data_IF_422896599587
#
_entry.id   IF_422896599587
#
_cell.length_a   1.000
_cell.length_b   1.000
_cell.length_c   1.000
_cell.angle_alpha   90.00
_cell.angle_beta   90.00
_cell.angle_gamma   90.00
#
_symmetry.space_group_name_H-M   'P 1'
#
loop_
_entity.id
_entity.type
_entity.pdbx_description
1 polymer ?
#
# COMPACT_ATOMS: atom_id res chain seq x y z
N UNK A 1 10.09 53.42 -18.10
CA UNK A 1 11.27 52.09 -17.36
C UNK A 1 10.44 50.77 -17.77
N UNK A 2 10.84 50.00 -18.97
CA UNK A 2 10.41 48.61 -18.54
C UNK A 2 10.83 48.04 -17.57
N UNK A 3 9.75 47.53 -16.35
CA UNK A 3 9.99 46.21 -15.36
C UNK A 3 10.21 45.12 -16.09
N UNK A 4 11.20 44.81 -16.20
CA UNK A 4 11.48 43.50 -16.82
C UNK A 4 11.03 42.40 -15.67
N UNK A 5 10.02 42.01 -16.00
CA UNK A 5 9.63 40.77 -15.00
C UNK A 5 10.28 39.92 -14.51
N UNK A 6 11.04 39.91 -13.49
CA UNK A 6 12.25 38.51 -12.98
C UNK A 6 11.40 36.88 -13.85
N UNK A 7 11.63 36.41 -14.74
CA UNK A 7 11.60 35.09 -15.35
C UNK A 7 12.15 34.52 -14.13
N UNK A 8 13.29 34.04 -13.71
CA UNK A 8 14.03 33.51 -13.28
C UNK A 8 12.66 32.91 -11.79
N UNK A 9 11.54 33.75 -10.98
CA UNK A 9 10.56 32.93 -9.96
C UNK A 9 9.57 32.60 -10.69
N UNK A 10 9.60 32.74 -12.49
CA UNK A 10 8.42 31.53 -12.63
C UNK A 10 9.08 30.38 -13.54
N UNK A 11 10.27 30.03 -13.58
CA UNK A 11 11.20 28.81 -13.98
C UNK A 11 11.02 27.57 -13.35
N UNK A 12 10.39 27.46 -12.18
CA UNK A 12 10.19 26.31 -11.15
C UNK A 12 8.87 26.55 -11.04
N UNK A 13 7.55 26.80 -11.20
CA UNK A 13 6.36 26.42 -11.45
C UNK A 13 6.24 26.30 -12.81
N UNK A 14 6.68 26.69 -13.65
CA UNK A 14 6.56 26.22 -15.10
C UNK A 14 7.44 24.94 -15.09
N UNK A 15 8.05 24.44 -14.63
CA UNK A 15 9.20 23.07 -14.95
C UNK A 15 8.20 22.31 -14.21
N UNK A 16 7.74 22.50 -13.32
CA UNK A 16 6.78 21.35 -12.39
C UNK A 16 5.27 21.60 -13.15
N UNK A 17 4.95 22.26 -13.73
CA UNK A 17 3.53 22.69 -14.43
C UNK A 17 3.61 21.46 -15.29
N UNK A 18 4.79 21.65 -16.58
CA UNK A 18 5.53 21.10 -17.51
C UNK A 18 5.74 19.47 -17.41
N UNK A 19 6.46 19.39 -16.14
CA UNK A 19 6.18 18.12 -15.93
C UNK A 19 5.31 17.09 -15.35
N UNK A 20 4.22 17.66 -14.27
CA UNK A 20 3.24 17.39 -14.23
C UNK A 20 2.05 16.95 -15.21
N UNK A 21 1.92 17.87 -16.43
CA UNK A 21 1.22 17.46 -17.50
C UNK A 21 1.83 16.66 -18.91
N UNK A 22 3.27 16.54 -18.00
CA UNK A 22 3.88 15.72 -19.22
C UNK A 22 4.32 14.46 -18.90
N UNK A 23 3.77 14.35 -17.86
CA UNK A 23 3.59 12.93 -17.06
C UNK A 23 2.08 12.33 -17.30
N UNK A 24 0.88 13.41 -17.24
CA UNK A 24 -0.48 12.88 -18.30
C UNK A 24 -0.03 12.49 -19.98
N UNK A 25 0.90 12.70 -20.34
CA UNK A 25 0.93 12.43 -21.36
C UNK A 25 1.56 11.08 -22.08
N UNK A 26 1.94 10.57 -20.66
CA UNK A 26 2.63 9.15 -20.30
C UNK A 26 1.41 8.76 -19.39
N UNK A 27 0.10 8.64 -19.42
CA UNK A 27 -0.59 8.58 -18.36
C UNK A 27 -0.65 6.95 -17.85
N UNK A 28 -0.66 6.00 -16.76
CA UNK A 28 -0.60 5.32 -16.38
C UNK A 28 -2.22 4.86 -15.91
N UNK A 29 -3.02 3.72 -16.02
CA UNK A 29 -3.91 3.46 -15.39
C UNK A 29 -4.02 3.57 -13.36
N UNK A 30 -4.98 4.20 -12.84
CA UNK A 30 -4.56 4.72 -11.23
C UNK A 30 -5.16 3.35 -10.78
N UNK A 31 -5.91 2.17 -11.28
CA UNK A 31 -6.20 0.41 -11.06
C UNK A 31 -6.06 -0.10 -11.87
N UNK A 32 -5.54 -1.55 -12.03
CA UNK A 32 -5.31 -2.23 -12.82
C UNK A 32 -5.96 -3.65 -12.42
N UNK A 33 -5.63 -4.85 -12.91
CA UNK A 33 -6.03 -6.40 -12.79
C UNK A 33 -4.68 -7.07 -12.71
N UNK A 34 -3.53 -7.64 -11.55
CA UNK A 34 -2.62 -8.28 -12.08
C UNK A 34 -3.07 -9.45 -12.80
N UNK A 35 -4.34 -10.09 -13.40
CA UNK A 35 -4.58 -11.05 -13.71
C UNK A 35 -4.90 -10.76 -14.66
N UNK A 36 -5.73 -10.22 -14.96
CA UNK A 36 -6.41 -10.08 -16.40
C UNK A 36 -5.84 -8.76 -17.21
N UNK A 37 -4.75 -7.80 -16.52
CA UNK A 37 -4.13 -6.71 -16.89
C UNK A 37 -5.05 -5.13 -17.09
N UNK A 38 -6.21 -5.17 -17.47
CA UNK A 38 -6.76 -3.90 -17.16
C UNK A 38 -8.05 -3.88 -15.61
N UNK A 39 -8.16 -2.94 -15.20
CA UNK A 39 -9.48 -2.86 -14.27
C UNK A 39 -10.56 -2.28 -14.84
N UNK A 40 -12.06 -3.11 -14.70
CA UNK A 40 -13.23 -2.36 -15.17
C UNK A 40 -13.37 -0.93 -15.26
N UNK A 41 -14.14 -0.59 -16.25
CA UNK A 41 -14.00 0.91 -16.93
C UNK A 41 -14.61 1.73 -15.97
N UNK A 42 -15.89 1.02 -15.06
CA UNK A 42 -16.62 1.81 -14.02
C UNK A 42 -15.54 1.76 -12.91
N UNK A 43 -15.16 1.12 -12.92
CA UNK A 43 -13.97 1.22 -11.22
C UNK A 43 -13.07 2.70 -11.19
N UNK A 44 -13.09 3.21 -10.00
CA UNK A 44 -12.45 4.36 -10.22
C UNK A 44 -11.99 4.69 -8.77
N UNK A 45 -11.03 5.22 -8.42
CA UNK A 45 -10.60 6.11 -7.17
C UNK A 45 -11.64 6.83 -6.83
N UNK A 46 -12.25 6.86 -5.59
CA UNK A 46 -12.88 8.21 -4.86
C UNK A 46 -12.65 9.16 -4.26
N UNK A 47 -12.42 10.40 -4.62
CA UNK A 47 -11.56 11.21 -3.82
C UNK A 47 -11.74 11.96 -2.60
N UNK A 48 -11.63 11.96 -1.45
CA UNK A 48 -12.54 12.96 -0.78
C UNK A 48 -12.23 14.48 -0.77
N UNK A 49 -12.62 15.37 -0.57
CA UNK A 49 -12.63 16.91 -0.54
C UNK A 49 -11.68 17.02 -0.05
N UNK A 50 -10.89 17.06 0.92
CA UNK A 50 -9.95 17.23 1.72
C UNK A 50 -8.52 16.69 1.57
N UNK A 51 -8.66 15.72 0.57
CA UNK A 51 -7.55 15.04 0.04
C UNK A 51 -7.79 15.60 -1.35
N UNK A 52 -8.60 15.85 -2.03
CA UNK A 52 -8.19 16.85 -3.04
C UNK A 52 -7.32 18.16 -2.75
N UNK A 53 -7.57 18.47 -1.74
CA UNK A 53 -7.39 20.13 -1.35
C UNK A 53 -5.99 19.62 -0.52
N UNK A 54 -5.62 18.61 0.16
CA UNK A 54 -4.23 18.44 0.07
C UNK A 54 -3.22 17.85 -0.47
N UNK A 55 -3.69 17.62 -2.03
CA UNK A 55 -3.62 16.20 -3.29
C UNK A 55 -1.92 15.67 -3.30
N UNK A 56 -0.99 17.12 -3.20
CA UNK A 56 0.37 17.04 -3.23
C UNK A 56 0.77 16.43 -1.90
N UNK A 57 0.53 16.51 -0.83
CA UNK A 57 0.80 15.94 0.80
C UNK A 57 0.26 14.35 0.36
N UNK A 58 -1.04 14.23 0.36
CA UNK A 58 -1.39 12.62 0.26
C UNK A 58 -0.67 12.02 -0.78
N UNK A 59 -1.14 12.34 -2.18
CA UNK A 59 -0.91 11.45 -3.49
C UNK A 59 0.74 10.52 -3.23
N UNK A 60 2.16 11.60 -2.46
CA UNK A 60 2.92 11.53 -2.28
C UNK A 60 3.34 10.64 -0.94
N UNK A 61 2.13 10.73 0.13
CA UNK A 61 2.11 9.46 1.11
C UNK A 61 2.17 8.54 0.71
N UNK A 62 0.92 8.47 -0.33
CA UNK A 62 0.53 6.95 -1.09
C UNK A 62 1.58 6.56 -1.31
N UNK A 63 2.11 7.40 -2.48
CA UNK A 63 3.47 6.84 -3.13
C UNK A 63 4.00 5.90 -2.48
N UNK A 64 4.43 6.90 -0.86
CA UNK A 64 5.30 5.99 0.00
C UNK A 64 5.49 5.11 0.77
N UNK A 65 3.81 4.73 0.90
CA UNK A 65 3.12 3.80 1.49
C UNK A 65 3.21 2.92 0.94
N UNK A 66 2.73 2.65 -0.29
CA UNK A 66 2.65 1.77 -1.62
C UNK A 66 4.12 1.12 -1.87
N UNK A 67 5.32 1.31 -1.48
CA UNK A 67 6.60 1.04 -1.86
C UNK A 67 6.98 -0.11 -1.25
N UNK A 68 7.36 -1.25 -1.82
CA UNK A 68 8.13 -1.91 -1.50
C UNK A 68 9.39 -2.06 -0.30
N UNK A 69 9.97 -3.01 0.63
CA UNK A 69 11.14 -3.01 0.93
C UNK A 69 12.52 -2.33 0.57
N UNK A 70 12.74 -2.62 -0.34
CA UNK A 70 14.03 -2.38 -1.65
C UNK A 70 13.72 -0.79 -1.92
N UNK A 71 12.82 -0.52 -2.73
CA UNK A 71 12.14 0.88 -3.21
C UNK A 71 12.06 1.54 -1.39
N UNK A 72 12.21 1.15 -0.48
CA UNK A 72 11.78 2.28 0.91
C UNK A 72 13.09 2.31 1.10
N UNK A 73 14.43 1.47 0.95
CA UNK A 73 15.38 1.51 0.70
C UNK A 73 16.19 2.61 0.13
N UNK A 74 16.35 2.44 -1.31
CA UNK A 74 16.65 3.15 -1.86
C UNK A 74 15.62 4.81 -2.20
N UNK A 75 14.47 4.81 -1.40
CA UNK A 75 14.20 6.38 -1.37
C UNK A 75 14.62 6.97 -0.54
N UNK A 76 14.95 6.09 0.77
CA UNK A 76 16.25 6.57 1.48
C UNK A 76 17.53 7.40 0.93
N UNK A 77 17.71 6.31 0.61
CA UNK A 77 19.29 6.37 0.61
C UNK A 77 19.07 7.27 -0.75
N UNK A 78 18.38 7.40 -1.76
CA UNK A 78 18.22 8.12 -3.21
C UNK A 78 17.87 9.93 -2.53
N UNK A 79 17.04 9.69 -1.55
CA UNK A 79 17.13 10.99 -0.65
C UNK A 79 18.20 11.97 -0.42
N UNK A 80 19.10 11.20 0.51
CA UNK A 80 20.39 11.68 1.00
C UNK A 80 21.05 12.17 -0.15
N UNK A 81 21.32 10.80 -1.30
CA UNK A 81 22.32 11.38 -2.36
C UNK A 81 21.44 12.97 -3.03
N UNK A 82 20.72 12.53 -3.45
CA UNK A 82 20.14 13.92 -4.13
C UNK A 82 19.67 15.41 -3.77
N UNK A 83 19.89 15.64 -2.71
CA UNK A 83 20.08 16.35 -0.96
C UNK A 83 21.39 16.56 -0.90
N UNK A 84 22.71 15.41 -0.72
CA UNK A 84 23.99 15.95 -0.70
C UNK A 84 24.06 16.45 -2.00
N UNK A 85 23.85 16.11 -3.04
CA UNK A 85 24.73 16.68 -4.31
C UNK A 85 23.94 17.93 -4.47
N UNK A 86 22.56 18.28 -4.21
CA UNK A 86 22.38 19.72 -4.70
C UNK A 86 23.04 20.21 -3.26
N UNK A 87 23.09 20.16 -2.14
CA UNK A 87 23.90 20.95 -1.67
C UNK A 87 25.47 21.43 -1.44
N UNK A 88 26.03 20.42 -2.29
CA UNK A 88 27.52 20.31 -2.70
C UNK A 88 27.75 21.16 -4.37
N UNK A 89 26.61 21.28 -4.71
CA UNK A 89 26.03 21.95 -6.30
C UNK A 89 26.22 23.57 -5.26
N UNK A 90 25.30 23.58 -4.81
CA UNK A 90 25.21 25.01 -3.60
C UNK A 90 26.29 25.94 -3.46
N UNK A 91 27.24 24.71 -2.79
CA UNK A 91 28.48 25.21 -1.94
C UNK A 91 29.17 25.77 -2.91
N UNK A 92 29.34 24.61 -4.16
CA UNK A 92 30.43 24.92 -5.04
C UNK A 92 29.91 26.63 -6.00
N UNK A 93 28.59 26.68 -6.30
CA UNK A 93 28.12 28.33 -6.62
C UNK A 93 28.46 29.31 -5.70
N UNK A 94 28.59 28.88 -4.59
CA UNK A 94 28.89 30.05 -3.52
C UNK A 94 30.13 29.86 -3.49
N UNK A 95 30.71 29.39 -3.75
CA UNK A 95 32.62 29.80 -3.94
C UNK A 95 32.62 30.21 -4.51
N UNK A 96 32.34 30.41 -6.03
CA UNK A 96 32.25 31.20 -7.16
C UNK A 96 31.93 32.69 -6.76
N UNK A 97 31.25 33.18 -5.94
CA UNK A 97 31.26 34.47 -5.28
C UNK A 97 32.15 34.92 -4.59
N UNK A 98 32.52 36.67 -4.38
CA UNK A 98 33.41 36.79 -4.06
C UNK A 98 33.05 37.41 -2.75
N UNK A 99 33.36 37.03 -1.55
CA UNK A 99 33.09 36.85 -0.17
C UNK A 99 34.01 36.75 0.74
N UNK A 100 34.03 37.71 1.77
CA UNK A 100 35.27 37.33 2.74
C UNK A 100 35.19 36.19 3.80
N UNK A 101 36.62 36.26 4.44
CA UNK A 101 36.45 35.48 5.27
C UNK A 101 35.44 34.57 6.73
N UNK A 102 35.08 35.74 6.90
CA UNK A 102 34.26 35.73 8.25
C UNK A 102 33.42 35.13 8.05
N UNK A 103 32.59 35.31 6.66
CA UNK A 103 31.14 35.18 6.25
C UNK A 103 31.34 33.14 6.00
N UNK A 104 32.20 32.42 6.18
CA UNK A 104 32.24 31.66 5.77
C UNK A 104 32.06 30.64 7.34
N UNK A 105 32.57 30.88 7.82
CA UNK A 105 32.16 30.40 9.07
C UNK A 105 30.69 30.37 9.38
N UNK A 106 30.04 31.53 9.17
CA UNK A 106 28.55 31.43 9.08
C UNK A 106 27.68 30.88 8.37
N UNK A 107 28.32 30.75 7.17
CA UNK A 107 27.90 29.52 6.01
C UNK A 107 27.54 28.38 6.31
N UNK A 108 28.96 27.99 7.39
CA UNK A 108 28.69 26.38 7.19
C UNK A 108 27.74 25.84 8.54
N UNK A 109 27.99 27.10 9.56
CA UNK A 109 26.80 26.72 10.99
C UNK A 109 25.28 26.82 9.90
N UNK A 110 24.82 27.87 9.01
CA UNK A 110 23.61 27.81 8.30
C UNK A 110 23.22 26.88 7.33
N UNK A 111 24.15 25.86 7.22
CA UNK A 111 24.45 24.67 6.60
C UNK A 111 24.14 23.67 7.10
N UNK A 112 24.65 23.18 8.21
CA UNK A 112 24.56 22.54 9.01
C UNK A 112 22.96 22.79 9.53
N UNK A 113 22.35 23.75 9.94
CA UNK A 113 21.41 24.36 10.73
C UNK A 113 20.55 24.13 9.46
N UNK A 114 20.33 24.15 8.39
CA UNK A 114 19.35 23.33 7.16
C UNK A 114 19.90 22.51 6.95
N UNK A 115 20.62 21.52 7.00
CA UNK A 115 20.86 20.21 6.80
C UNK A 115 19.72 19.77 8.63
N UNK A 116 19.87 19.84 9.43
CA UNK A 116 19.09 19.31 10.70
C UNK A 116 17.89 19.62 10.62
N UNK A 117 17.23 20.99 9.91
CA UNK A 117 15.98 21.32 9.77
C UNK A 117 15.52 20.45 8.52
N UNK A 118 16.37 20.34 7.35
CA UNK A 118 15.50 19.32 6.22
C UNK A 118 15.36 18.22 6.81
N UNK A 119 16.10 17.06 7.78
CA UNK A 119 16.24 15.79 8.32
C UNK A 119 14.97 15.89 9.36
N UNK A 120 14.81 16.95 9.95
CA UNK A 120 13.65 16.84 11.05
C UNK A 120 12.06 16.71 10.40
N UNK A 121 12.68 18.05 9.03
CA UNK A 121 11.09 18.27 8.22
C UNK A 121 10.94 16.55 7.79
N UNK A 122 11.84 16.00 6.75
CA UNK A 122 11.65 14.99 6.51
C UNK A 122 11.37 13.87 7.09
N UNK A 123 11.45 13.54 8.87
CA UNK A 123 11.13 12.74 9.62
C UNK A 123 9.79 13.31 9.85
N UNK A 124 9.83 14.51 10.05
CA UNK A 124 8.25 14.52 10.47
C UNK A 124 7.00 14.72 9.46
N UNK A 125 7.44 14.66 8.12
CA UNK A 125 6.81 13.96 6.87
C UNK A 125 6.17 12.75 7.15
N UNK A 126 7.52 11.33 7.14
CA UNK A 126 7.43 10.48 7.22
C UNK A 126 6.13 9.59 8.44
N UNK A 127 6.58 10.30 9.93
CA UNK A 127 5.89 9.92 10.73
C UNK A 127 4.38 10.09 10.55
N UNK A 128 4.15 11.80 10.73
CA UNK A 128 2.90 11.96 10.10
C UNK A 128 2.30 11.04 9.38
N UNK A 129 2.67 11.17 7.98
CA UNK A 129 2.31 10.12 6.88
C UNK A 129 1.74 8.77 7.28
N UNK A 130 2.67 7.97 8.04
CA UNK A 130 2.98 6.69 9.10
C UNK A 130 1.71 6.62 10.10
N UNK A 131 1.46 7.58 10.99
CA UNK A 131 0.40 8.08 11.98
C UNK A 131 -0.83 8.33 11.68
N UNK A 132 -0.91 9.18 10.84
CA UNK A 132 -2.21 10.21 10.87
C UNK A 132 -3.26 8.91 9.68
N UNK A 133 -4.20 8.75 10.47
CA UNK A 133 -5.52 8.71 9.73
C UNK A 133 -6.26 9.38 8.96
N UNK A 134 -5.35 10.28 8.06
CA UNK A 134 -6.25 11.25 7.15
C UNK A 134 -7.31 10.65 5.99
N UNK A 135 -7.98 11.04 5.04
CA UNK A 135 -9.20 11.20 4.65
C UNK A 135 -8.05 10.06 3.31
N UNK A 136 -8.33 8.94 2.77
CA UNK A 136 -8.01 8.30 1.98
C UNK A 136 -8.89 7.79 0.57
N UNK A 137 -8.36 7.08 -0.71
CA UNK A 137 -8.70 7.03 -1.78
C UNK A 137 -9.57 5.50 -1.16
N UNK A 138 -10.42 5.53 -2.07
CA UNK A 138 -11.70 4.51 -1.68
C UNK A 138 -11.66 3.90 -2.83
N UNK A 139 -12.21 2.67 -3.28
CA UNK A 139 -12.80 2.40 -4.58
C UNK A 139 -13.80 2.30 -4.76
N UNK A 140 -14.60 2.70 -5.42
CA UNK A 140 -16.01 3.37 -5.89
C UNK A 140 -16.23 2.61 -7.31
N UNK A 141 -17.54 2.49 -7.93
CA UNK A 141 -17.97 1.66 -9.32
C UNK A 141 -18.22 0.46 -9.02
N UNK A 142 -18.22 -0.36 -7.87
CA UNK A 142 -18.08 -1.50 -7.67
C UNK A 142 -19.34 -1.69 -8.44
N UNK A 143 -19.96 -2.93 -9.01
CA UNK A 143 -21.21 -3.57 -9.56
C UNK A 143 -21.60 -3.94 -8.23
N UNK A 144 -23.03 -3.74 -8.01
CA UNK A 144 -23.84 -4.28 -6.70
C UNK A 144 -24.09 -5.62 -6.67
N UNK A 145 -23.58 -6.59 -7.65
CA UNK A 145 -23.32 -8.01 -7.52
C UNK A 145 -21.87 -8.42 -6.91
N UNK A 146 -20.89 -7.47 -6.84
CA UNK A 146 -19.56 -8.05 -6.27
C UNK A 146 -19.51 -6.54 -4.88
N UNK A 147 -18.73 -8.22 -3.87
CA UNK A 147 -18.53 -7.97 -2.75
C UNK A 147 -16.85 -7.70 -3.24
N UNK A 148 -17.04 -6.34 -2.15
CA UNK A 148 -15.11 -5.84 -1.90
C UNK A 148 -14.58 -6.23 -0.37
N UNK A 149 -13.69 -7.58 -0.79
CA UNK A 149 -12.95 -7.97 0.72
C UNK A 149 -11.84 -8.04 1.09
N UNK A 150 -11.20 -7.76 1.78
CA UNK A 150 -9.77 -8.32 2.02
C UNK A 150 -9.72 -8.94 2.88
N UNK A 151 -8.51 -10.35 2.75
CA UNK A 151 -8.29 -11.29 3.25
C UNK A 151 -7.30 -11.08 4.50
N UNK A 152 -6.40 -10.44 4.81
CA UNK A 152 -5.56 -9.98 5.36
C UNK A 152 -5.44 -8.99 6.03
N UNK A 153 -5.81 -8.80 7.72
CA UNK A 153 -5.35 -7.57 8.49
C UNK A 153 -5.27 -8.02 9.75
N UNK A 154 -4.63 -7.47 10.47
CA UNK A 154 -3.77 -7.55 12.17
C UNK A 154 -4.83 -6.28 12.71
N UNK A 155 -4.92 -6.68 13.96
CA UNK A 155 -5.41 -5.81 15.19
C UNK A 155 -4.55 -6.19 16.27
N UNK A 156 -4.66 -5.14 17.02
CA UNK A 156 -3.57 -4.71 18.16
C UNK A 156 -3.41 -6.63 18.93
N UNK A 157 -4.46 -7.20 18.87
CA UNK A 157 -4.46 -8.87 19.57
C UNK A 157 -2.92 -8.86 19.02
N UNK A 158 -2.71 -8.87 17.94
CA UNK A 158 -1.52 -9.30 16.84
C UNK A 158 0.34 -8.90 17.73
N UNK A 159 1.12 -9.36 17.72
CA UNK A 159 2.23 -9.34 18.89
C UNK A 159 2.81 -8.20 17.77
N UNK A 160 2.96 -7.73 16.54
CA UNK A 160 3.37 -6.60 15.64
C UNK A 160 2.48 -5.81 15.46
N UNK A 161 1.34 -5.65 16.71
CA UNK A 161 0.97 -4.39 16.65
C UNK A 161 0.70 -3.80 18.43
N UNK A 162 0.78 -4.73 18.95
CA UNK A 162 0.70 -4.63 20.57
C UNK A 162 1.20 -3.93 21.34
N UNK A 163 2.55 -3.61 20.73
CA UNK A 163 4.08 -2.89 20.92
C UNK A 163 4.27 -2.04 20.50
N UNK A 164 3.39 -1.83 19.62
CA UNK A 164 3.96 -0.56 18.80
C UNK A 164 3.08 0.61 18.70
N UNK A 165 3.41 1.70 18.28
CA UNK A 165 2.51 3.27 18.21
C UNK A 165 1.43 2.71 17.32
N UNK A 166 0.88 1.73 17.15
CA UNK A 166 -0.82 1.20 16.48
C UNK A 166 -1.42 0.10 17.68
N UNK A 167 -0.85 0.35 19.04
CA UNK A 167 -1.55 -0.52 20.13
C UNK A 167 -2.50 -0.10 20.46
N UNK A 168 -3.22 0.94 19.74
CA UNK A 168 -4.88 1.22 19.78
C UNK A 168 -5.65 0.93 18.49
N UNK A 169 -4.81 0.13 17.43
CA UNK A 169 -6.11 -0.49 16.19
C UNK A 169 -6.22 -1.70 16.54
N UNK A 170 -7.43 -1.18 17.52
CA UNK A 170 -8.46 -2.92 17.74
C UNK A 170 -9.45 -2.92 16.23
N UNK A 171 -9.70 -4.20 16.47
CA UNK A 171 -11.05 -4.55 15.31
C UNK A 171 -11.80 -3.33 15.04
N UNK A 172 -12.34 -2.50 15.58
CA UNK A 172 -13.50 -0.96 15.19
C UNK A 172 -11.99 -0.15 14.78
N UNK A 173 -11.03 -0.27 15.23
CA UNK A 173 -10.30 0.73 14.35
C UNK A 173 -9.80 0.29 12.88
N UNK A 174 -9.59 -1.33 13.45
CA UNK A 174 -9.49 -1.74 11.60
C UNK A 174 -10.97 -1.49 10.56
N UNK A 175 -12.05 -1.84 11.32
CA UNK A 175 -13.15 -1.94 10.15
C UNK A 175 -13.29 -0.31 9.85
N UNK A 176 -13.26 0.69 10.97
CA UNK A 176 -12.91 2.16 10.23
C UNK A 176 -12.13 2.31 8.97
N UNK A 177 -10.75 1.97 9.16
CA UNK A 177 -10.06 1.71 8.60
C UNK A 177 -10.45 1.34 7.02
N UNK A 178 -11.15 -0.23 6.88
CA UNK A 178 -11.71 -0.73 5.51
C UNK A 178 -12.74 0.17 5.38
N UNK A 179 -13.56 0.45 6.37
CA UNK A 179 -14.50 1.14 5.71
C UNK A 179 -14.52 2.34 4.87
N UNK A 180 -13.39 3.33 5.10
CA UNK A 180 -13.06 4.37 4.78
C UNK A 180 -12.45 3.79 3.19
N UNK A 181 -11.66 2.97 3.28
CA UNK A 181 -10.67 1.89 1.77
C UNK A 181 -12.21 1.47 0.83
N UNK A 182 -13.28 1.70 1.67
CA UNK A 182 -14.65 1.00 0.65
C UNK A 182 -14.01 -0.67 0.67
N UNK A 183 -14.46 -1.08 1.52
CA UNK A 183 -14.23 -2.63 1.66
C UNK A 183 -15.88 -2.89 2.59
N UNK A 184 -16.18 -3.94 1.61
CA UNK A 184 -17.81 -4.71 2.30
C UNK A 184 -17.33 -5.55 3.35
N UNK A 185 -16.21 -6.29 3.33
CA UNK A 185 -15.75 -7.31 4.22
C UNK A 185 -14.27 -7.19 4.57
N UNK A 186 -14.17 -7.51 5.68
CA UNK A 186 -12.26 -7.99 6.02
C UNK A 186 -12.32 -8.79 7.25
N UNK A 187 -11.43 -9.81 6.49
CA UNK A 187 -10.80 -10.64 7.17
C UNK A 187 -9.73 -10.28 8.47
N UNK A 188 -9.70 -10.92 9.35
CA UNK A 188 -8.88 -10.45 10.81
C UNK A 188 -7.99 -11.40 11.16
N UNK A 189 -7.48 -11.57 10.48
CA UNK A 189 -6.04 -12.75 10.52
C UNK A 189 -4.74 -12.52 11.88
N UNK A 190 -5.41 -12.06 12.57
CA UNK A 190 -4.46 -11.69 13.99
C UNK A 190 -2.96 -13.19 14.12
N UNK A 191 -2.01 -12.85 14.61
CA UNK A 191 -0.72 -13.67 14.49
C UNK A 191 -1.28 -15.16 15.64
N UNK A 192 -1.50 -15.75 15.37
CA UNK A 192 -2.06 -16.92 16.17
C UNK A 192 -2.75 -17.15 16.96
N UNK A 193 -3.94 -15.96 16.60
CA UNK A 193 -5.15 -15.78 17.30
C UNK A 193 -6.53 -16.30 16.79
N UNK A 194 -7.28 -17.36 17.80
CA UNK A 194 -8.29 -18.28 16.64
C UNK A 194 -9.75 -16.48 16.72
N UNK A 195 -10.47 -16.46 15.81
CA UNK A 195 -11.67 -16.03 15.61
C UNK A 195 -12.42 -15.91 17.28
N UNK A 196 -12.53 -16.95 17.90
CA UNK A 196 -13.49 -16.56 19.25
C UNK A 196 -12.62 -15.84 20.25
N UNK A 197 -10.58 -16.17 19.99
CA UNK A 197 -10.04 -15.01 21.35
C UNK A 197 -10.67 -13.86 20.70
N UNK A 198 -10.43 -13.42 19.35
CA UNK A 198 -10.61 -11.68 18.97
C UNK A 198 -11.77 -11.47 18.76
N UNK A 199 -12.78 -12.22 19.53
CA UNK A 199 -13.91 -12.25 19.31
C UNK A 199 -15.04 -11.15 18.14
N UNK A 200 -14.15 -11.37 16.84
CA UNK A 200 -14.74 -11.25 15.71
C UNK A 200 -16.24 -11.88 15.25
N UNK A 201 -16.17 -12.96 15.26
CA UNK A 201 -17.65 -13.67 14.97
C UNK A 201 -18.61 -13.17 15.55
N UNK A 202 -18.65 -12.43 17.13
CA UNK A 202 -19.76 -12.11 17.54
C UNK A 202 -19.94 -10.39 17.45
N UNK A 203 -18.75 -9.82 16.65
CA UNK A 203 -19.40 -8.65 16.39
C UNK A 203 -19.87 -8.16 14.72
N UNK A 204 -20.63 -9.77 14.13
CA UNK A 204 -21.62 -8.75 12.91
C UNK A 204 -22.54 -9.10 13.09
N UNK A 205 -23.20 -8.54 13.92
CA UNK A 205 -24.68 -8.06 13.72
C UNK A 205 -24.48 -6.07 13.81
N UNK A 206 -24.59 -5.61 13.04
CA UNK A 206 -25.34 -4.45 13.19
C UNK A 206 -25.34 -3.97 11.59
N UNK A 207 -25.89 -2.38 11.38
CA UNK A 207 -25.80 -1.62 10.40
C UNK A 207 -24.29 -1.26 9.81
N UNK A 208 -23.48 -1.98 10.39
CA UNK A 208 -21.81 -1.59 10.12
C UNK A 208 -21.69 -1.63 8.23
N UNK A 209 -20.85 -0.92 7.94
CA UNK A 209 -20.54 -0.61 6.48
C UNK A 209 -19.72 -1.12 6.05
N UNK A 210 -19.06 -1.93 7.27
CA UNK A 210 -17.29 -3.39 6.72
C UNK A 210 -17.99 -4.19 7.94
N UNK A 211 -18.13 -5.61 7.00
CA UNK A 211 -18.16 -6.43 7.88
C UNK A 211 -16.73 -7.22 8.75
N UNK A 212 -16.97 -7.66 9.84
CA UNK A 212 -15.70 -8.22 10.49
C UNK A 212 -15.59 -9.60 10.23
N UNK A 213 -14.71 -10.49 9.06
CA UNK A 213 -15.16 -11.62 8.57
C UNK A 213 -14.06 -12.28 9.86
N UNK A 214 -14.05 -13.53 10.42
CA UNK A 214 -13.62 -14.65 11.06
C UNK A 214 -12.28 -14.99 10.20
N UNK A 215 -10.94 -15.32 10.81
CA UNK A 215 -9.66 -15.25 10.26
C UNK A 215 -8.58 -15.80 11.66
N UNK A 216 -6.78 -16.05 10.85
CA UNK A 216 -6.19 -16.49 11.85
C UNK A 216 -4.85 -16.20 11.02
N UNK A 217 -3.99 -15.78 11.09
CA UNK A 217 -2.58 -16.20 10.32
C UNK A 217 -1.57 -16.86 11.12
N UNK A 218 -1.22 -18.25 11.25
CA UNK A 218 -0.78 -19.54 11.59
C UNK A 218 0.83 -18.79 11.10
N UNK A 219 1.89 -18.87 12.26
CA UNK A 219 3.24 -18.84 12.26
C UNK A 219 3.89 -20.15 12.27
N UNK A 220 4.40 -21.11 11.08
CA UNK A 220 4.30 -21.95 11.16
C UNK A 220 5.88 -22.68 10.46
N UNK A 221 6.53 -23.45 9.87
CA UNK A 221 7.48 -23.95 9.54
C UNK A 221 7.91 -23.41 8.68
N UNK A 222 9.04 -22.18 8.86
CA UNK A 222 8.90 -21.38 7.59
C UNK A 222 8.38 -20.83 6.56
N UNK A 223 6.59 -20.29 7.20
CA UNK A 223 5.30 -19.84 6.69
C UNK A 223 4.58 -19.48 7.06
N UNK A 224 3.83 -18.59 6.59
CA UNK A 224 2.56 -18.08 7.38
C UNK A 224 1.35 -18.37 6.36
N UNK A 225 0.10 -18.83 6.88
CA UNK A 225 -0.28 -19.90 6.04
C UNK A 225 -1.32 -18.61 6.98
N UNK A 226 -2.39 -18.02 6.27
CA UNK A 226 -3.50 -17.54 6.84
C UNK A 226 -4.89 -18.68 6.62
N UNK A 227 -5.42 -18.48 7.42
CA UNK A 227 -6.89 -19.54 7.38
C UNK A 227 -8.16 -18.56 7.50
N UNK A 228 -8.04 -18.62 6.18
CA UNK A 228 -9.69 -17.94 6.02
C UNK A 228 -11.31 -18.30 6.80
N UNK A 229 -11.68 -18.25 7.91
CA UNK A 229 -12.73 -18.68 8.29
C UNK A 229 -13.14 -19.10 9.58
N UNK A 230 -14.32 -19.11 10.45
CA UNK A 230 -14.19 -19.35 11.76
C UNK A 230 -13.34 -20.76 12.40
N UNK A 231 -12.33 -20.41 12.37
CA UNK A 231 -10.96 -21.55 13.55
C UNK A 231 -11.46 -21.46 14.65
N UNK A 232 -11.80 -22.84 15.27
CA UNK A 232 -11.57 -23.02 16.19
C UNK A 232 -9.81 -22.81 16.54
N UNK A 233 -9.41 -22.95 18.61
CA UNK A 233 -7.85 -22.57 18.46
C UNK A 233 -7.03 -23.65 17.60
N UNK A 234 -5.89 -23.38 17.03
CA UNK A 234 -5.32 -24.10 16.33
C UNK A 234 -3.83 -24.37 16.92
N UNK A 235 -3.66 -25.90 17.40
CA UNK A 235 -1.92 -25.92 17.77
C UNK A 235 -0.82 -26.03 17.12
N UNK A 236 -0.41 -25.05 16.83
CA UNK A 236 1.01 -24.79 16.28
C UNK A 236 1.78 -25.71 16.30
N UNK A 237 2.01 -26.45 17.96
CA UNK A 237 3.18 -26.92 17.66
C UNK A 237 3.00 -28.23 16.90
N UNK A 238 2.13 -29.19 16.10
CA UNK A 238 1.96 -29.92 15.64
C UNK A 238 2.48 -30.04 14.16
N UNK A 239 2.98 -28.21 13.88
CA UNK A 239 2.92 -27.86 12.45
C UNK A 239 4.35 -27.04 11.76
N UNK A 240 5.33 -27.74 12.87
CA UNK A 240 6.77 -27.02 12.94
C UNK A 240 7.69 -27.92 12.31
N UNK A 241 7.22 -28.25 11.47
CA UNK A 241 8.11 -29.57 10.17
C UNK A 241 7.10 -29.09 9.19
N UNK A 242 8.28 -29.58 8.20
CA UNK A 242 7.45 -29.40 6.12
C UNK A 242 6.08 -30.33 6.73
N UNK A 243 6.00 -31.80 6.98
CA UNK A 243 5.22 -33.06 7.04
C UNK A 243 4.02 -32.13 7.92
N UNK A 244 4.38 -31.39 9.46
CA UNK A 244 3.20 -30.62 9.23
C UNK A 244 2.58 -29.49 8.94
N UNK A 245 3.06 -29.12 7.88
CA UNK A 245 2.93 -28.11 7.04
C UNK A 245 2.13 -28.68 5.81
N UNK A 246 2.45 -29.72 5.40
CA UNK A 246 1.45 -30.13 4.67
C UNK A 246 0.50 -31.20 4.98
N UNK A 247 0.23 -31.57 6.18
CA UNK A 247 -0.29 -31.77 7.12
C UNK A 247 -2.27 -30.84 7.06
N UNK A 248 -1.15 -29.65 7.22
CA UNK A 248 -2.35 -28.63 7.70
C UNK A 248 -2.77 -28.23 6.53
N UNK A 249 -2.31 -28.07 5.50
CA UNK A 249 -2.71 -27.65 3.94
C UNK A 249 -4.20 -28.87 3.93
N UNK A 250 -3.41 -29.97 3.96
CA UNK A 250 -4.79 -31.00 3.41
C UNK A 250 -5.78 -31.10 4.35
N UNK A 251 -5.55 -30.61 5.57
CA UNK A 251 -7.02 -30.76 6.13
C UNK A 251 -7.32 -29.63 7.25
N UNK A 252 -6.96 -28.21 6.09
CA UNK A 252 -7.41 -27.08 6.80
C UNK A 252 -9.08 -26.89 6.74
N UNK A 253 -9.79 -27.25 5.83
CA UNK A 253 -11.31 -27.12 5.56
C UNK A 253 -12.09 -28.23 6.55
N UNK A 254 -11.37 -29.23 6.25
CA UNK A 254 -12.48 -30.60 7.20
C UNK A 254 -12.02 -30.14 8.78
N UNK A 255 -10.62 -29.95 8.96
CA UNK A 255 -10.33 -29.95 10.74
C UNK A 255 -10.76 -28.51 11.43
N UNK A 256 -10.44 -27.64 10.34
CA UNK A 256 -10.59 -25.91 11.19
C UNK A 256 -12.13 -25.39 10.27
N UNK A 257 -12.61 -25.57 9.38
CA UNK A 257 -13.57 -25.20 8.45
C UNK A 257 -13.07 -23.57 7.63
N UNK A 258 -12.09 -23.72 7.59
CA UNK A 258 -11.16 -22.97 6.94
C UNK A 258 -10.14 -22.83 5.54
N UNK A 259 -10.43 -22.00 4.48
CA UNK A 259 -9.62 -22.11 3.37
C UNK A 259 -7.89 -21.44 3.60
N UNK A 260 -7.08 -22.68 3.21
CA UNK A 260 -6.01 -21.80 4.07
C UNK A 260 -5.08 -20.72 2.70
N UNK A 261 -4.49 -19.86 2.66
CA UNK A 261 -3.75 -18.84 1.63
C UNK A 261 -2.01 -18.81 2.23
N UNK A 262 -1.36 -19.18 1.50
CA UNK A 262 -0.18 -18.77 1.34
C UNK A 262 -0.41 -17.42 1.40
N UNK A 263 0.66 -16.84 2.90
CA UNK A 263 1.46 -15.39 3.10
C UNK A 263 2.55 -14.78 2.86
N UNK A 264 2.56 -13.95 1.61
CA UNK A 264 3.69 -13.31 1.80
C UNK A 264 4.48 -12.38 3.31
N UNK A 265 5.60 -12.18 3.15
CA UNK A 265 6.46 -13.18 1.90
C UNK A 265 7.09 -14.21 2.61
N UNK A 266 7.07 -15.07 2.84
CA UNK A 266 7.20 -16.35 3.80
C UNK A 266 7.78 -17.17 2.75
N UNK A 267 6.16 -17.38 1.82
CA UNK A 267 6.32 -18.40 1.01
C UNK A 267 7.18 -18.01 -0.56
N UNK A 268 7.63 -16.52 -0.69
CA UNK A 268 8.64 -16.38 -1.63
C UNK A 268 10.01 -16.27 -1.32
N UNK A 269 10.12 -15.96 0.09
CA UNK A 269 11.57 -16.07 0.71
C UNK A 269 11.63 -17.88 0.93
N UNK A 270 11.16 -18.86 1.48
CA UNK A 270 11.27 -20.22 1.80
C UNK A 270 10.63 -21.79 1.01
N UNK A 271 9.68 -21.10 0.52
CA UNK A 271 8.42 -22.09 0.05
C UNK A 271 8.34 -21.86 -1.58
N UNK A 272 9.30 -21.21 -2.12
CA UNK A 272 9.21 -20.30 -3.80
C UNK A 272 9.02 -21.62 -5.05
N UNK A 273 10.71 -22.99 -4.47
CA UNK A 273 10.64 -24.05 -4.85
C UNK A 273 9.08 -25.14 -5.16
N UNK A 274 8.54 -25.10 -3.71
CA UNK A 274 7.35 -26.05 -3.75
C UNK A 274 6.16 -25.46 -3.92
N UNK A 275 5.78 -24.17 -4.35
CA UNK A 275 4.49 -24.23 -4.56
C UNK A 275 3.52 -24.69 -5.45
N UNK A 276 4.12 -25.27 -6.39
CA UNK A 276 3.15 -26.47 -6.72
C UNK A 276 2.97 -27.77 -6.05
N UNK A 277 3.66 -28.23 -5.06
CA UNK A 277 3.78 -29.43 -3.84
C UNK A 277 2.47 -28.99 -2.87
N UNK A 278 3.25 -27.18 -2.37
CA UNK A 278 1.11 -26.86 -1.83
C UNK A 278 0.63 -26.96 -2.07
N UNK A 279 0.17 -26.06 -3.24
CA UNK A 279 -1.02 -26.67 -4.17
C UNK A 279 -1.22 -27.88 -4.54
N UNK A 280 -0.43 -28.87 -4.62
CA UNK A 280 -0.91 -29.99 -4.54
C UNK A 280 -1.39 -30.92 -3.74
N UNK A 281 -0.90 -30.55 -2.67
CA UNK A 281 -1.78 -30.97 -1.61
C UNK A 281 -2.72 -30.42 -0.37
N UNK A 282 -3.12 -29.38 -0.95
CA UNK A 282 -4.57 -28.70 -0.57
C UNK A 282 -4.16 -27.37 -0.05
N UNK A 283 -3.17 -26.88 -0.60
CA UNK A 283 -3.38 -25.25 -0.43
C UNK A 283 -4.29 -24.58 -1.15
N UNK A 284 -5.56 -23.72 -0.37
CA UNK A 284 -6.53 -23.14 -1.24
C UNK A 284 -6.13 -21.84 -1.79
N UNK A 285 -5.21 -21.30 -1.93
CA UNK A 285 -5.15 -19.71 -2.60
C UNK A 285 -3.54 -19.46 -1.97
N UNK A 286 -3.49 -18.34 -2.59
CA UNK A 286 -2.05 -17.62 -2.50
C UNK A 286 -2.33 -16.01 -2.65
N UNK A 287 -1.27 -15.51 -1.70
CA UNK A 287 -1.34 -13.85 -1.93
C UNK A 287 -0.46 -13.98 -3.22
N UNK A 288 -1.51 -13.00 -4.19
CA UNK A 288 -0.66 -12.56 -4.81
C UNK A 288 0.22 -10.86 -5.19
N UNK A 289 -0.64 -10.06 -4.60
CA UNK A 289 -0.02 -8.72 -4.33
C UNK A 289 -0.78 -8.28 -2.54
N UNK A 290 0.15 -8.28 -1.66
CA UNK A 290 0.26 -7.24 -0.27
C UNK A 290 0.85 -6.28 -0.32
N UNK A 291 0.31 -5.55 0.85
CA UNK A 291 0.53 -4.01 0.73
C UNK A 291 1.96 -3.60 1.75
N UNK A 292 1.79 -4.89 2.89
CA UNK A 292 2.76 -4.98 3.56
C UNK A 292 4.68 -4.85 2.82
N UNK A 293 5.54 -3.83 3.33
CA UNK A 293 6.50 -2.93 2.43
C UNK A 293 7.51 -4.67 1.94
N UNK A 294 7.47 -5.73 3.26
CA UNK A 294 8.33 -6.84 3.32
C UNK A 294 7.45 -7.55 2.11
N UNK A 295 6.52 -7.69 1.99
CA UNK A 295 5.54 -8.98 0.98
C UNK A 295 5.46 -7.90 -0.04
N UNK A 296 5.24 -6.91 -0.30
CA UNK A 296 5.33 -6.14 -1.74
C UNK A 296 6.19 -6.13 -2.64
N UNK A 297 6.87 -7.34 -2.37
CA UNK A 297 8.73 -7.40 -3.45
C UNK A 297 8.38 -8.24 -4.81
N UNK A 298 7.37 -8.65 -4.91
CA UNK A 298 7.08 -9.41 -6.21
C UNK A 298 7.46 -9.23 -7.64
N UNK A 299 8.17 -9.33 -8.46
CA UNK A 299 8.34 -8.75 -9.60
C UNK A 299 7.04 -9.41 -10.38
N UNK A 300 7.38 -8.51 -11.45
CA UNK A 300 5.33 -9.00 -12.70
C UNK A 300 5.58 -10.72 -12.85
N UNK A 301 7.47 -11.06 -13.13
CA UNK A 301 7.47 -12.57 -13.22
C UNK A 301 7.15 -13.77 -12.54
N UNK A 302 7.51 -13.21 -11.13
CA UNK A 302 7.22 -13.83 -10.12
C UNK A 302 5.60 -14.14 -9.57
N UNK A 303 4.78 -12.95 -10.07
CA UNK A 303 3.44 -12.91 -10.34
C UNK A 303 2.88 -13.70 -11.01
N UNK A 304 3.23 -13.67 -12.12
CA UNK A 304 2.97 -14.54 -13.23
C UNK A 304 3.23 -16.17 -13.19
N UNK A 305 4.27 -16.06 -12.36
CA UNK A 305 4.70 -17.74 -11.77
C UNK A 305 3.33 -18.12 -11.01
N UNK A 306 3.18 -17.58 -10.01
CA UNK A 306 1.84 -17.74 -9.00
C UNK A 306 0.96 -18.02 -9.60
N UNK A 307 0.50 -17.03 -10.58
CA UNK A 307 -0.67 -17.16 -11.16
C UNK A 307 -1.24 -18.67 -12.43
N UNK A 308 0.34 -19.04 -12.73
CA UNK A 308 0.41 -20.18 -13.75
C UNK A 308 0.42 -21.51 -12.56
N UNK A 309 0.36 -21.70 -11.41
CA UNK A 309 0.45 -22.49 -10.74
C UNK A 309 -0.75 -22.33 -10.30
N UNK A 310 -1.26 -21.73 -9.42
CA UNK A 310 -2.48 -20.96 -8.86
C UNK A 310 -3.60 -21.24 -10.27
N UNK A 311 -3.53 -21.41 -11.37
CA UNK A 311 -4.69 -21.49 -12.86
C UNK A 311 -4.56 -23.15 -13.01
N UNK A 312 -3.12 -24.05 -12.93
CA UNK A 312 -2.85 -24.82 -12.91
C UNK A 312 -3.39 -26.23 -11.81
N UNK A 313 -3.33 -25.58 -10.67
CA UNK A 313 -4.41 -26.44 -9.67
C UNK A 313 -5.68 -25.94 -9.21
N UNK A 314 -6.22 -25.27 -10.16
CA UNK A 314 -7.24 -24.36 -9.75
C UNK A 314 -7.47 -23.49 -8.08
N UNK A 315 -6.59 -23.13 -7.92
CA UNK A 315 -6.31 -22.28 -6.23
C UNK A 315 -6.51 -21.04 -6.76
N UNK A 316 -7.86 -20.20 -5.90
CA UNK A 316 -8.15 -18.75 -6.02
C UNK A 316 -6.39 -17.99 -5.59
N UNK A 317 -6.07 -16.53 -5.70
CA UNK A 317 -5.89 -15.72 -6.34
C UNK A 317 -6.06 -14.61 -5.08
N UNK A 318 -5.41 -13.77 -4.23
CA UNK A 318 -5.78 -12.68 -3.59
C UNK A 318 -4.71 -11.34 -3.35
N UNK A 319 -5.28 -10.36 -3.31
CA UNK A 319 -4.75 -8.94 -2.61
C UNK A 319 -4.66 -9.01 -1.41
N UNK A 320 -4.07 -8.31 -0.29
CA UNK A 320 -4.59 -7.87 1.08
C UNK A 320 -3.54 -6.72 1.25
N UNK A 321 -4.26 -6.28 2.27
CA UNK A 321 -3.63 -4.86 2.56
C UNK A 321 -2.81 -5.36 3.64
N UNK A 322 -2.70 -6.66 4.49
CA UNK A 322 -1.64 -6.59 5.33
C UNK A 322 -1.73 -5.66 6.40
N UNK A 323 -2.71 -5.16 6.55
CA UNK A 323 -2.81 -3.96 7.49
C UNK A 323 -2.61 -4.06 8.84
N UNK A 324 -1.43 -3.43 9.36
CA UNK A 324 -1.28 -2.75 10.81
C UNK A 324 -1.43 -1.40 11.57
N UNK A 325 -2.57 -0.76 10.87
CA UNK A 325 -2.89 0.65 11.14
C UNK A 325 -1.94 1.30 11.13
N UNK A 326 -1.14 1.06 10.28
CA UNK A 326 0.21 2.53 9.82
C UNK A 326 -0.20 3.15 8.10
N UNK A 327 -0.47 4.44 8.53
CA UNK A 327 -1.11 4.83 7.13
C UNK A 327 -2.51 4.86 6.82
N UNK A 328 -2.88 5.42 5.33
CA UNK A 328 -4.36 5.69 4.84
C UNK A 328 -4.59 5.44 3.77
N UNK A 329 -4.03 4.24 3.53
CA UNK A 329 -3.53 4.22 1.84
C UNK A 329 -4.11 2.75 1.80
N UNK A 330 -5.21 2.15 0.76
CA UNK A 330 -5.21 0.81 0.57
C UNK A 330 -4.41 0.89 -1.02
N UNK A 331 -3.32 -0.13 -1.13
CA UNK A 331 -3.04 -0.71 -2.42
C UNK A 331 -3.75 -1.50 -3.10
N UNK A 332 -4.76 -2.16 -2.60
CA UNK A 332 -5.52 -3.12 -3.33
C UNK A 332 -6.66 -3.61 -2.73
N UNK A 333 -7.58 -4.49 -3.87
CA UNK A 333 -9.22 -4.49 -3.16
C UNK A 333 -9.09 -5.75 -4.03
N UNK A 334 -10.18 -6.68 -4.00
CA UNK A 334 -11.12 -7.47 -4.22
C UNK A 334 -12.33 -8.10 -4.57
N UNK A 335 -12.72 -8.34 -5.58
CA UNK A 335 -13.97 -8.25 -5.73
C UNK A 335 -14.66 -9.57 -6.25
N UNK A 336 -15.63 -10.43 -5.70
CA UNK A 336 -15.91 -11.62 -5.08
C UNK A 336 -17.47 -11.39 -5.30
N UNK A 337 -17.87 -11.72 -6.65
CA UNK A 337 -19.23 -12.07 -6.79
C UNK A 337 -19.94 -12.64 -6.19
N UNK A 338 -21.05 -12.44 -5.57
CA UNK A 338 -22.24 -12.40 -5.47
C UNK A 338 -23.51 -12.38 -5.85
N UNK A 339 -23.83 -13.43 -6.99
CA UNK A 339 -25.11 -13.22 -7.43
C UNK A 339 -26.41 -13.56 -6.97
N UNK A 340 -27.51 -12.02 -6.77
CA UNK A 340 -28.55 -11.80 -6.02
C UNK A 340 -28.63 -10.76 -5.12
N UNK A 341 -27.43 -10.03 -5.15
CA UNK A 341 -27.21 -8.71 -4.11
C UNK A 341 -26.18 -8.98 -2.56
N UNK A 342 -26.23 -8.47 -1.91
CA UNK A 342 -25.95 -8.65 -0.95
C UNK A 342 -26.17 -9.95 0.52
N UNK A 343 -25.80 -10.63 0.65
CA UNK A 343 -25.95 -11.99 1.27
C UNK A 343 -25.99 -11.36 2.88
N UNK A 344 -27.32 -12.14 3.54
CA UNK A 344 -27.08 -11.84 4.87
C UNK A 344 -25.63 -12.12 5.90
N UNK A 345 -25.16 -13.03 5.15
CA UNK A 345 -23.93 -13.47 5.40
C UNK A 345 -22.85 -13.35 5.15
N UNK A 346 -22.63 -12.56 5.03
CA UNK A 346 -21.07 -12.01 3.69
C UNK A 346 -19.88 -12.98 3.59
N UNK A 347 -19.67 -12.86 5.09
CA UNK A 347 -18.00 -13.98 4.99
C UNK A 347 -18.62 -15.16 4.77
N UNK A 348 -19.68 -15.46 4.79
CA UNK A 348 -19.87 -17.43 4.29
C UNK A 348 -20.05 -17.13 2.86
N UNK A 349 -20.66 -16.02 2.20
CA UNK A 349 -20.93 -16.09 0.93
C UNK A 349 -19.27 -15.96 0.10
N UNK A 350 -18.78 -15.16 0.77
CA UNK A 350 -17.15 -15.04 0.04
C UNK A 350 -16.38 -16.09 0.18
N UNK A 351 -16.38 -16.95 1.36
CA UNK A 351 -15.44 -18.12 1.70
C UNK A 351 -16.15 -19.60 0.90
N UNK A 352 -17.61 -19.31 0.80
CA UNK A 352 -18.10 -20.27 -0.96
C UNK A 352 -17.87 -19.65 -1.97
N UNK A 353 -17.65 -18.70 -2.43
CA UNK A 353 -17.12 -18.35 -3.54
C UNK A 353 -15.33 -18.79 -3.93
N UNK A 354 -14.73 -18.66 -3.01
CA UNK A 354 -13.25 -18.84 -2.86
C UNK A 354 -13.26 -20.45 -3.16
N UNK A 355 -13.83 -21.18 -2.52
CA UNK A 355 -14.27 -22.86 -3.15
C UNK A 355 -14.02 -23.17 -4.50
N UNK A 356 -14.93 -21.86 -5.59
CA UNK A 356 -14.35 -21.91 -7.07
C UNK A 356 -13.26 -22.11 -7.58
N UNK A 357 -12.56 -21.59 -6.78
CA UNK A 357 -10.74 -21.82 -7.24
C UNK A 357 -10.27 -20.86 -8.10
N UNK A 358 -9.29 -20.35 -8.80
CA UNK A 358 -8.65 -19.23 -9.70
C UNK A 358 -9.55 -18.34 -10.20
N UNK A 359 -11.07 -18.71 -9.97
CA UNK A 359 -11.90 -17.49 -11.03
C UNK A 359 -12.85 -16.82 -9.98
N UNK A 360 -12.48 -16.81 -8.65
CA UNK A 360 -13.30 -17.12 -7.28
C UNK A 360 -13.09 -15.03 -7.42
N UNK A 361 -12.11 -14.62 -7.29
CA UNK A 361 -11.52 -13.11 -7.41
C UNK A 361 -11.17 -12.62 -8.34
N UNK A 362 -11.77 -11.08 -8.40
CA UNK A 362 -10.98 -10.07 -9.43
C UNK A 362 -10.02 -9.20 -8.45
N UNK A 363 -9.13 -9.28 -8.88
CA UNK A 363 -7.83 -8.53 -7.48
C UNK A 363 -7.65 -6.90 -8.48
N UNK A 364 -8.31 -6.14 -8.08
CA UNK A 364 -7.71 -4.43 -8.35
C UNK A 364 -6.45 -4.00 -7.44
N UNK A 365 -5.64 -3.53 -8.22
CA UNK A 365 -4.50 -2.98 -7.48
C UNK A 365 -4.50 -1.74 -8.28
N UNK A 366 -3.84 -1.08 -7.18
CA UNK A 366 -3.54 0.72 -7.13
C UNK A 366 -2.14 0.70 -7.89
N UNK A 367 -2.13 1.46 -9.02
CA UNK A 367 -0.93 2.03 -9.47
C UNK A 367 0.57 2.61 -8.64
N UNK A 368 1.41 2.01 -9.07
CA UNK A 368 2.62 2.41 -7.87
C UNK A 368 4.32 1.68 -8.61
N UNK A 369 4.96 2.58 -7.85
CA UNK A 369 6.18 2.03 -8.56
C UNK A 369 6.11 0.31 -7.27
N UNK A 370 7.10 -0.50 -8.80
CA UNK A 370 6.92 -1.60 -8.57
C UNK A 370 8.53 -1.86 -8.46
N UNK A 371 9.10 -3.09 -7.34
CA UNK A 371 10.02 -3.52 -7.52
C UNK A 371 11.08 -3.49 -8.35
N UNK A 372 10.22 -3.87 -10.04
CA UNK A 372 11.01 -4.53 -11.52
C UNK A 372 10.87 -3.13 -12.04
N UNK A 373 10.31 -2.06 -12.12
CA UNK A 373 10.23 -0.98 -12.67
C UNK A 373 12.05 -0.31 -13.12
N UNK A 374 11.87 -0.15 -14.23
CA UNK A 374 12.88 1.00 -15.05
C UNK A 374 14.05 1.66 -14.25
N UNK A 375 13.32 2.30 -13.23
CA UNK A 375 13.98 3.62 -12.09
C UNK A 375 15.37 2.56 -11.73
N UNK A 376 16.45 3.04 -11.20
CA UNK A 376 17.37 2.64 -10.38
C UNK A 376 17.17 3.13 -8.76
N UNK A 377 17.20 2.43 -8.19
CA UNK A 377 17.20 2.55 -6.48
C UNK A 377 17.34 3.87 -6.34
N UNK A 378 18.65 4.19 -6.84
CA UNK A 378 18.78 5.78 -5.59
C UNK A 378 17.99 6.79 -6.39
N UNK A 379 17.54 6.55 -7.27
CA UNK A 379 16.40 7.55 -8.21
C UNK A 379 15.03 7.10 -7.78
N UNK A 380 14.44 6.11 -6.94
CA UNK A 380 13.01 6.12 -6.44
C UNK A 380 12.42 6.86 -5.84
N UNK A 381 13.15 8.24 -5.19
CA UNK A 381 12.59 9.64 -4.74
C UNK A 381 11.58 10.41 -6.09
N UNK A 382 12.27 10.33 -7.43
CA UNK A 382 11.77 11.07 -8.43
C UNK A 382 10.70 9.84 -9.09
N UNK A 383 11.12 8.40 -9.10
CA UNK A 383 10.18 7.52 -9.37
C UNK A 383 9.19 7.58 -9.15
N UNK A 384 8.97 7.66 -7.38
CA UNK A 384 7.88 7.67 -6.27
C UNK A 384 6.77 8.80 -7.10
N UNK A 385 7.67 9.98 -7.49
CA UNK A 385 6.77 11.38 -7.79
C UNK A 385 6.38 10.96 -9.38
N UNK A 386 7.16 10.63 -10.41
CA UNK A 386 6.88 9.93 -11.72
C UNK A 386 5.54 9.40 -12.16
N UNK A 387 5.62 8.01 -11.34
CA UNK A 387 4.33 7.32 -11.47
C UNK A 387 3.51 7.60 -10.41
N UNK A 388 3.67 8.28 -9.42
CA UNK A 388 2.45 8.86 -8.76
C UNK A 388 1.44 10.06 -9.87
N UNK A 389 2.68 10.73 -10.40
CA UNK A 389 1.70 11.61 -11.75
C UNK A 389 1.23 11.18 -12.89
N UNK A 390 1.98 10.24 -13.14
CA UNK A 390 1.60 9.09 -14.24
C UNK A 390 0.02 8.70 -13.57
N UNK A 391 -0.30 8.29 -12.28
CA UNK A 391 -1.33 7.71 -12.49
C UNK A 391 -2.62 8.94 -11.88
N UNK A 392 -2.15 10.34 -11.54
CA UNK A 392 -3.19 11.19 -11.46
C UNK A 392 -4.25 11.19 -12.34
N UNK A 393 -5.50 10.87 -11.81
CA UNK A 393 -6.59 11.60 -12.74
C UNK A 393 -6.81 12.98 -12.33
N UNK A 394 -7.51 14.02 -13.56
CA UNK A 394 -7.50 15.13 -13.67
C UNK A 394 -8.30 16.15 -12.41
N UNK A 395 -9.08 15.64 -11.53
CA UNK A 395 -8.79 16.28 -11.01
C UNK A 395 -7.71 16.61 -9.74
N UNK A 396 -7.11 15.38 -9.37
CA UNK A 396 -5.93 15.13 -8.30
C UNK A 396 -4.71 16.67 -8.83
N UNK A 397 -4.74 16.49 -10.88
CA UNK A 397 -3.86 16.62 -11.19
C UNK A 397 -4.19 18.47 -11.35
N UNK A 398 -5.13 18.79 -11.38
CA UNK A 398 -5.49 20.25 -10.72
C UNK A 398 -5.43 20.43 -9.54
N UNK A 399 -5.57 19.83 -8.49
CA UNK A 399 -5.67 20.29 -7.48
C UNK A 399 -3.36 20.42 -6.70
N UNK A 400 -2.97 19.29 -8.00
CA UNK A 400 -1.01 19.46 -8.14
C UNK A 400 -0.67 21.04 -8.63
N UNK A 401 -1.76 21.72 -9.43
CA UNK A 401 -1.51 22.76 -10.47
C UNK A 401 -1.76 24.08 -9.40
N UNK A 402 -3.06 23.53 -8.51
CA UNK A 402 -3.24 25.08 -7.51
C UNK A 402 -2.28 25.04 -6.89
N UNK A 403 -1.53 24.09 -6.00
CA UNK A 403 -0.70 24.24 -5.23
C UNK A 403 1.01 24.06 -5.67
N UNK A 404 1.64 23.84 -7.07
CA UNK A 404 2.65 24.62 -7.42
C UNK A 404 2.67 26.28 -7.60
N UNK A 405 1.18 26.65 -8.34
CA UNK A 405 0.92 28.39 -8.31
C UNK A 405 1.02 29.06 -6.83
N UNK A 406 0.25 28.47 -6.20
CA UNK A 406 -0.39 28.90 -5.14
C UNK A 406 0.94 29.43 -4.31
N UNK A 407 1.96 28.17 -4.14
CA UNK A 407 3.15 28.58 -3.32
C UNK A 407 4.15 28.99 -4.07
N UNK A 408 3.97 29.53 -6.15
CA UNK A 408 4.69 30.69 -6.69
C UNK A 408 4.30 31.86 -5.93
N UNK A 409 2.64 32.18 -5.85
CA UNK A 409 2.53 33.26 -5.49
C UNK A 409 2.61 34.27 -4.01
N UNK A 410 2.39 33.03 -3.73
CA UNK A 410 2.71 33.17 -1.72
C UNK A 410 4.42 33.60 -1.79
N UNK A 411 5.66 33.30 -2.43
CA UNK A 411 7.08 33.35 -2.64
C UNK A 411 7.10 34.53 -3.27
N UNK A 412 6.14 35.49 -3.76
CA UNK A 412 6.19 36.45 -4.30
C UNK A 412 6.33 37.98 -3.26
N UNK A 413 6.88 38.13 -2.38
CA UNK A 413 7.50 38.92 -1.29
C UNK A 413 6.54 40.51 -2.17
N UNK A 414 5.77 41.43 -1.62
CA UNK A 414 5.63 42.61 -2.38
C UNK A 414 6.71 43.27 -1.85
N UNK A 415 7.41 44.02 -3.03
CA UNK A 415 8.45 44.83 -2.85
C UNK A 415 7.27 45.78 -2.21
N UNK A 416 7.82 46.48 -1.14
CA UNK A 416 7.33 47.62 -0.30
C UNK A 416 8.33 48.35 -1.10
N UNK A 417 6.78 49.36 -1.26
CA UNK A 417 7.88 50.91 -1.73
C UNK A 417 8.39 51.55 -1.46
#
# INVERSE_FOLDING_TARGET
MKQRWALPHLAVPITLTVLVLGAQLASAPALSDPVAGVAPPSLRLAVPWLYLALAPLFTLWDGVSMLSMSRLHGFLLGLAVLYSAWRVARFISLRHAPTRPAAHRFAVLREVGTLVLALLLLAAFLVAGALWHRPMLSLAGVDPQDIVADFHSHTNLSHDIRDTWMRNFDAEASRRWHSRAGFDAVFITDHNISSRESRVAIRQSGTASTVLCPGIEMSLWRAHIVLLGDTGPVERQRYRSLDGLLRLLATSDSAYRALSVASLPEYRRYQWHRLDQLAAVGLDGFELVNASPKANELTRAETDTVIGIARTHNRFVVGVSDSHGWGATSMVWNLVRSPGGPPADLCGAVLGQLRTGFSAVRIIERHRLRPDDWWPMWLTPIGVVWETWRALGWALTAGWLIWIWAWALLRRRPRSS
#
